data_IF_762086293960
#
_entry.id   IF_762086293960
#
_cell.length_a   1.000
_cell.length_b   1.000
_cell.length_c   1.000
_cell.angle_alpha   90.00
_cell.angle_beta   90.00
_cell.angle_gamma   90.00
#
_symmetry.space_group_name_H-M   'P 1'
#
loop_
_entity.id
_entity.type
_entity.pdbx_description
1 polymer ?
#
# COMPACT_ATOMS: atom_id res chain seq x y z
N UNK A 1 -55.04 -4.73 -50.49
CA UNK A 1 -54.54 -4.11 -51.42
C UNK A 1 -53.12 -3.39 -51.36
N UNK A 2 -52.00 -3.49 -51.38
CA UNK A 2 -50.53 -2.96 -50.75
C UNK A 2 -50.61 -2.35 -49.18
N UNK A 3 -49.32 -3.11 -49.22
CA UNK A 3 -48.40 -3.61 -49.08
C UNK A 3 -47.32 -2.20 -49.55
N UNK A 4 -45.92 -1.47 -48.56
CA UNK A 4 -44.97 -2.14 -48.61
C UNK A 4 -44.30 -0.65 -48.71
N UNK A 5 -42.73 -0.71 -48.02
CA UNK A 5 -41.39 -0.07 -48.70
C UNK A 5 -41.13 0.98 -47.99
N UNK A 6 -40.50 1.73 -46.54
CA UNK A 6 -38.78 1.57 -46.50
C UNK A 6 -38.27 2.25 -46.84
N UNK A 7 -37.15 3.01 -45.82
CA UNK A 7 -35.98 3.33 -46.05
C UNK A 7 -35.22 4.24 -44.58
N UNK A 8 -35.12 3.38 -43.44
CA UNK A 8 -33.63 3.47 -43.77
C UNK A 8 -32.50 4.64 -42.72
N UNK A 9 -32.25 4.84 -41.65
CA UNK A 9 -31.39 5.39 -40.71
C UNK A 9 -30.96 4.90 -39.60
N UNK A 10 -30.68 3.86 -39.14
CA UNK A 10 -30.22 3.43 -38.43
C UNK A 10 -28.22 3.44 -38.85
N UNK A 11 -27.24 4.43 -37.93
CA UNK A 11 -25.79 3.67 -37.87
C UNK A 11 -25.65 4.53 -37.01
N UNK A 12 -24.88 4.09 -35.67
CA UNK A 12 -23.33 3.91 -35.20
C UNK A 12 -23.25 5.01 -33.81
N UNK A 13 -23.27 4.88 -32.73
CA UNK A 13 -22.27 4.95 -31.54
C UNK A 13 -21.94 3.97 -30.58
N UNK A 14 -22.24 2.99 -30.94
CA UNK A 14 -21.78 1.99 -30.01
C UNK A 14 -21.03 0.83 -30.04
N UNK A 15 -20.10 0.64 -31.14
CA UNK A 15 -19.14 -0.05 -31.48
C UNK A 15 -17.44 0.75 -31.99
N UNK A 16 -17.04 1.12 -30.75
CA UNK A 16 -15.49 0.91 -30.51
C UNK A 16 -14.31 0.48 -29.37
N UNK A 17 -15.32 0.07 -28.79
CA UNK A 17 -14.59 -0.52 -27.35
C UNK A 17 -14.35 -1.69 -27.05
N UNK A 18 -14.60 -2.78 -28.44
CA UNK A 18 -14.61 -3.92 -28.26
C UNK A 18 -13.27 -4.59 -29.22
N UNK A 19 -12.33 -4.03 -29.79
CA UNK A 19 -11.37 -4.72 -30.38
C UNK A 19 -9.65 -3.84 -30.06
N UNK A 20 -9.69 -4.57 -28.41
CA UNK A 20 -7.69 -4.21 -28.81
C UNK A 20 -7.58 -5.05 -27.83
N UNK A 21 -7.23 -6.90 -28.10
CA UNK A 21 -6.47 -7.54 -27.88
C UNK A 21 -5.08 -7.91 -28.72
N UNK A 22 -4.25 -8.31 -28.17
CA UNK A 22 -3.17 -8.77 -28.22
C UNK A 22 -1.65 -7.73 -28.87
N UNK A 23 -1.36 -7.38 -27.82
CA UNK A 23 0.43 -6.31 -27.36
C UNK A 23 0.64 -7.80 -26.28
N UNK A 24 1.99 -7.74 -26.83
CA UNK A 24 2.61 -8.86 -25.84
C UNK A 24 3.28 -8.18 -24.81
N UNK A 25 2.19 -8.92 -23.92
CA UNK A 25 2.91 -8.34 -22.19
C UNK A 25 4.13 -8.44 -21.73
N UNK A 26 5.08 -7.62 -21.66
CA UNK A 26 6.29 -7.80 -20.35
C UNK A 26 6.26 -7.12 -19.48
N UNK A 27 4.87 -8.05 -18.42
CA UNK A 27 5.32 -8.49 -17.37
C UNK A 27 6.23 -8.59 -16.52
N UNK A 28 6.35 -7.83 -15.27
CA UNK A 28 6.85 -8.65 -14.35
C UNK A 28 6.52 -9.17 -13.45
N UNK A 29 6.11 -10.15 -13.82
CA UNK A 29 4.97 -10.97 -13.03
C UNK A 29 6.09 -11.24 -11.81
N UNK A 30 5.67 -11.53 -10.28
CA UNK A 30 6.79 -11.36 -9.28
C UNK A 30 6.63 -13.28 -9.86
N UNK A 31 7.53 -13.42 -9.58
CA UNK A 31 7.90 -15.39 -9.43
C UNK A 31 6.74 -16.52 -9.24
N UNK A 32 6.01 -16.45 -9.76
CA UNK A 32 4.82 -17.94 -9.55
C UNK A 32 5.33 -18.77 -9.34
N UNK A 33 5.85 -19.33 -7.57
CA UNK A 33 6.27 -20.09 -7.36
C UNK A 33 4.96 -21.60 -7.20
N UNK A 34 5.45 -22.78 -8.36
CA UNK A 34 4.05 -23.99 -8.14
C UNK A 34 5.02 -24.72 -6.86
N UNK A 35 4.65 -24.86 -6.01
CA UNK A 35 5.03 -25.17 -4.89
C UNK A 35 4.34 -26.75 -4.95
N UNK A 36 3.60 -27.38 -5.95
CA UNK A 36 2.82 -28.72 -5.95
C UNK A 36 3.20 -29.64 -6.22
N UNK A 37 4.41 -29.38 -7.16
CA UNK A 37 5.30 -30.57 -7.92
C UNK A 37 7.00 -30.60 -7.48
N UNK A 38 7.57 -30.27 -6.74
CA UNK A 38 8.69 -30.24 -6.76
C UNK A 38 9.06 -30.94 -5.18
N UNK A 39 9.11 -32.07 -5.14
CA UNK A 39 10.14 -32.65 -3.79
C UNK A 39 11.81 -33.31 -4.70
N UNK A 40 12.89 -32.37 -3.97
CA UNK A 40 14.10 -32.65 -3.85
C UNK A 40 14.84 -32.87 -2.78
N UNK A 41 15.45 -33.85 -2.68
CA UNK A 41 16.42 -33.95 -1.02
C UNK A 41 17.03 -32.78 -0.44
N UNK A 42 17.49 -31.92 -0.05
CA UNK A 42 18.59 -31.79 0.36
C UNK A 42 19.50 -32.17 1.49
N UNK A 43 20.33 -32.60 1.63
CA UNK A 43 21.14 -33.45 2.79
C UNK A 43 21.86 -32.40 3.69
N UNK A 44 21.71 -32.29 4.93
CA UNK A 44 22.46 -31.66 6.24
C UNK A 44 23.64 -31.11 5.64
N UNK A 45 24.24 -29.73 5.87
CA UNK A 45 25.69 -29.92 6.12
C UNK A 45 25.37 -28.39 7.21
N UNK A 46 26.20 -28.56 8.34
CA UNK A 46 25.98 -27.63 9.53
C UNK A 46 27.46 -26.68 9.27
N UNK A 47 27.46 -25.38 9.10
CA UNK A 47 28.63 -24.85 9.30
C UNK A 47 28.11 -23.70 10.03
N UNK A 48 29.05 -23.21 10.87
CA UNK A 48 29.43 -22.76 11.81
C UNK A 48 29.91 -21.07 11.23
N UNK A 49 29.47 -19.54 11.14
CA UNK A 49 29.89 -18.21 10.95
C UNK A 49 30.12 -17.21 12.47
N UNK A 50 31.19 -16.69 12.39
CA UNK A 50 30.85 -15.28 13.27
C UNK A 50 31.04 -14.27 12.53
N UNK A 51 30.72 -13.39 12.38
CA UNK A 51 30.58 -12.04 11.97
C UNK A 51 31.64 -10.90 12.58
N UNK A 52 32.75 -10.23 11.29
CA UNK A 52 31.95 -8.78 11.42
C UNK A 52 31.90 -7.86 9.66
N UNK A 53 31.06 -7.70 9.39
CA UNK A 53 31.13 -6.80 8.50
C UNK A 53 29.63 -6.43 7.80
N UNK A 54 29.03 -5.46 7.24
CA UNK A 54 28.06 -4.92 7.21
C UNK A 54 27.48 -5.87 5.10
N UNK A 55 26.11 -6.28 5.46
CA UNK A 55 26.09 -7.26 4.33
C UNK A 55 25.67 -6.96 2.96
N UNK A 56 26.52 -7.56 2.01
CA UNK A 56 26.94 -7.19 1.13
C UNK A 56 26.76 -8.18 -0.56
N UNK A 57 25.77 -9.36 0.30
CA UNK A 57 25.40 -10.19 -0.96
C UNK A 57 23.66 -10.60 -0.57
N UNK A 58 22.97 -10.90 -1.63
CA UNK A 58 21.52 -11.51 -1.86
C UNK A 58 21.83 -12.50 -0.82
N UNK A 59 22.47 -13.52 -0.19
CA UNK A 59 22.60 -14.69 0.71
C UNK A 59 22.32 -14.18 1.90
N UNK A 60 23.32 -12.85 2.62
CA UNK A 60 23.30 -12.29 3.51
C UNK A 60 21.98 -11.56 4.08
N UNK A 61 21.18 -10.80 2.98
CA UNK A 61 19.77 -10.04 3.01
C UNK A 61 18.82 -11.51 2.98
N UNK A 62 18.95 -12.76 2.74
CA UNK A 62 18.22 -13.62 2.60
C UNK A 62 17.79 -14.36 4.28
N UNK A 63 18.81 -14.37 4.32
CA UNK A 63 19.96 -14.80 6.42
C UNK A 63 18.74 -13.82 6.86
N UNK A 64 19.06 -12.64 6.63
CA UNK A 64 18.41 -11.66 7.95
C UNK A 64 17.40 -11.46 7.48
N UNK A 65 16.48 -12.18 6.60
CA UNK A 65 14.71 -12.26 6.35
C UNK A 65 14.22 -13.31 6.74
N UNK A 66 15.48 -14.23 6.96
CA UNK A 66 15.34 -15.85 7.39
C UNK A 66 15.07 -15.94 9.18
N UNK A 67 16.07 -14.81 9.37
CA UNK A 67 16.36 -14.17 11.09
C UNK A 67 14.78 -13.32 11.16
N UNK A 68 14.38 -12.11 10.42
CA UNK A 68 13.58 -11.79 10.97
C UNK A 68 12.27 -12.71 10.78
N UNK A 69 11.91 -13.23 9.99
CA UNK A 69 10.82 -14.08 10.17
C UNK A 69 10.63 -15.35 10.97
N UNK A 70 12.09 -15.65 11.81
CA UNK A 70 11.95 -16.52 13.52
C UNK A 70 11.69 -15.65 14.49
N UNK A 71 12.32 -13.79 14.12
CA UNK A 71 11.93 -13.39 15.03
C UNK A 71 10.56 -13.45 15.12
N UNK A 72 9.67 -12.94 13.95
CA UNK A 72 8.20 -12.47 13.78
C UNK A 72 7.41 -14.19 14.17
N UNK A 73 8.38 -15.41 14.27
CA UNK A 73 7.12 -16.55 14.78
C UNK A 73 7.39 -17.07 16.12
N UNK A 74 8.41 -15.95 16.53
CA UNK A 74 8.54 -15.96 18.65
C UNK A 74 7.66 -14.73 18.97
N UNK A 75 8.10 -13.72 18.48
CA UNK A 75 7.58 -12.44 19.07
C UNK A 75 6.05 -12.17 18.43
N UNK A 76 5.44 -12.70 18.50
CA UNK A 76 3.43 -12.31 18.27
C UNK A 76 3.33 -11.56 19.32
N UNK A 77 3.81 -10.74 20.66
CA UNK A 77 3.33 -10.30 21.65
C UNK A 77 2.58 -8.83 21.05
N UNK A 78 2.20 -8.14 19.71
CA UNK A 78 1.89 -7.10 19.02
C UNK A 78 2.35 -7.48 18.03
N UNK A 79 0.90 -7.50 17.04
CA UNK A 79 0.74 -7.65 15.72
C UNK A 79 -0.15 -6.37 15.18
N UNK A 80 0.32 -5.53 14.37
CA UNK A 80 0.05 -4.59 13.70
C UNK A 80 -0.41 -4.81 12.28
N UNK A 81 -1.79 -3.68 12.12
CA UNK A 81 -1.98 -4.00 10.72
C UNK A 81 -0.95 -3.78 9.85
N UNK A 82 -0.05 -2.82 10.08
CA UNK A 82 0.89 -2.27 8.88
C UNK A 82 1.73 -3.53 8.45
N UNK A 83 2.15 -4.17 9.45
CA UNK A 83 2.55 -5.76 8.89
C UNK A 83 1.86 -6.51 7.82
N UNK A 84 0.73 -6.24 7.85
CA UNK A 84 0.52 -6.83 6.47
C UNK A 84 0.96 -6.85 4.89
N UNK A 85 1.65 -5.21 5.02
CA UNK A 85 2.52 -5.08 3.96
C UNK A 85 4.35 -5.02 4.11
N UNK A 86 5.03 -5.78 4.62
CA UNK A 86 5.63 -6.87 5.40
C UNK A 86 5.94 -8.12 4.75
N UNK A 87 4.15 -8.66 4.44
CA UNK A 87 4.20 -9.81 3.79
C UNK A 87 4.95 -10.42 2.67
N UNK A 88 5.40 -8.98 2.04
CA UNK A 88 5.32 -9.57 0.10
C UNK A 88 6.74 -9.89 0.65
N UNK A 89 7.53 -9.61 1.30
CA UNK A 89 9.07 -9.64 1.34
C UNK A 89 9.34 -10.89 1.98
N UNK A 90 8.47 -11.60 2.55
CA UNK A 90 8.43 -12.99 3.15
C UNK A 90 7.86 -13.96 2.17
N UNK A 91 6.81 -13.34 1.23
CA UNK A 91 6.13 -14.06 0.02
C UNK A 91 7.55 -14.50 -1.20
N UNK A 92 8.05 -13.45 -1.35
CA UNK A 92 8.88 -12.89 -2.13
C UNK A 92 10.15 -13.49 -1.70
N UNK A 93 11.12 -13.93 -0.63
CA UNK A 93 11.71 -14.63 -0.13
C UNK A 93 11.97 -16.13 0.18
N UNK A 94 10.35 -16.73 0.08
CA UNK A 94 9.75 -17.96 -0.22
C UNK A 94 10.20 -18.22 -1.53
N UNK A 95 9.73 -17.78 -2.00
CA UNK A 95 9.74 -18.21 -3.55
C UNK A 95 11.10 -18.07 -3.91
N UNK A 96 11.86 -17.19 -3.65
CA UNK A 96 13.26 -17.02 -3.86
C UNK A 96 14.12 -18.09 -3.59
N UNK A 97 13.60 -18.73 -2.15
CA UNK A 97 14.68 -19.88 -1.49
C UNK A 97 13.92 -21.33 -1.73
N UNK A 98 12.56 -21.57 -2.36
CA UNK A 98 11.79 -22.19 -2.35
C UNK A 98 11.46 -22.57 -0.64
N UNK A 99 11.58 -22.29 0.10
CA UNK A 99 11.10 -22.38 1.76
C UNK A 99 9.26 -22.01 2.07
N UNK A 100 8.95 -23.21 1.80
CA UNK A 100 7.40 -23.91 1.98
C UNK A 100 7.11 -23.24 3.51
N UNK A 101 7.91 -23.66 4.37
CA UNK A 101 7.80 -22.87 5.87
C UNK A 101 7.95 -21.73 6.11
N UNK A 102 8.78 -20.71 5.44
CA UNK A 102 8.41 -19.54 5.84
C UNK A 102 7.15 -19.04 4.26
N UNK A 103 6.41 -19.22 3.55
CA UNK A 103 5.20 -19.11 2.82
C UNK A 103 4.37 -19.56 3.73
N UNK A 104 4.04 -20.63 4.62
CA UNK A 104 3.30 -20.97 5.71
C UNK A 104 2.93 -20.10 6.73
N UNK A 105 4.71 -19.54 7.55
CA UNK A 105 4.63 -18.66 8.11
C UNK A 105 3.51 -17.20 7.36
N UNK A 106 3.85 -16.41 6.16
CA UNK A 106 3.59 -15.82 5.92
C UNK A 106 1.97 -15.92 5.79
N UNK A 107 0.89 -17.07 5.28
CA UNK A 107 0.21 -17.25 5.16
C UNK A 107 -0.96 -17.11 6.68
N UNK A 108 -0.08 -18.13 7.40
CA UNK A 108 -0.83 -18.08 9.26
C UNK A 108 -0.92 -16.38 9.50
N UNK A 109 0.16 -15.49 8.86
CA UNK A 109 -0.27 -14.48 9.44
C UNK A 109 -1.06 -13.62 9.21
N UNK A 110 -0.90 -13.84 7.67
CA UNK A 110 -2.73 -12.83 7.23
C UNK A 110 -3.84 -13.41 7.96
N UNK A 111 -3.95 -14.51 7.81
CA UNK A 111 -5.06 -15.29 8.49
C UNK A 111 -5.52 -14.98 9.50
N UNK A 112 -4.20 -14.72 10.61
CA UNK A 112 -4.19 -14.51 12.03
C UNK A 112 -4.71 -12.84 12.05
N UNK A 113 -4.23 -12.02 11.49
CA UNK A 113 -4.56 -10.96 11.19
C UNK A 113 -6.01 -10.64 10.50
N UNK A 114 -6.60 -10.84 9.47
CA UNK A 114 -7.67 -11.22 8.81
C UNK A 114 -8.78 -11.33 10.53
N UNK A 115 -8.39 -12.69 11.06
CA UNK A 115 -9.43 -12.67 12.48
C UNK A 115 -9.58 -12.31 13.27
N UNK A 116 -8.54 -11.49 13.49
CA UNK A 116 -8.54 -10.81 14.75
C UNK A 116 -8.41 -8.81 14.03
N UNK A 117 -8.12 -8.51 13.25
CA UNK A 117 -8.15 -7.44 12.78
C UNK A 117 -9.57 -6.93 12.53
N UNK A 118 -10.37 -7.58 11.48
CA UNK A 118 -11.08 -7.02 10.67
C UNK A 118 -12.49 -7.28 11.86
N UNK A 119 -13.39 -6.17 11.76
CA UNK A 119 -14.66 -6.69 12.66
C UNK A 119 -15.46 -6.59 12.23
N UNK A 120 -16.79 -7.17 12.73
CA UNK A 120 -17.96 -7.76 12.59
C UNK A 120 -18.36 -6.36 10.99
N UNK A 121 -18.23 -5.55 10.96
CA UNK A 121 -18.55 -4.01 10.25
C UNK A 121 -17.63 -3.40 9.16
N UNK A 122 -16.41 -4.57 9.26
CA UNK A 122 -15.32 -4.59 8.11
C UNK A 122 -14.14 -3.32 8.46
N UNK A 123 -15.05 -2.73 9.31
CA UNK A 123 -13.86 -1.76 10.14
C UNK A 123 -12.53 -2.52 10.70
N UNK A 124 -11.49 -2.08 10.97
CA UNK A 124 -10.36 -2.76 11.19
C UNK A 124 -9.79 -2.07 12.54
N UNK A 125 -8.98 -2.85 13.64
CA UNK A 125 -8.22 -2.81 14.48
C UNK A 125 -7.11 -2.52 14.48
N UNK A 126 -5.86 -2.05 15.43
CA UNK A 126 -4.86 -1.38 14.33
C UNK A 126 -3.88 -2.26 15.10
N UNK A 127 -4.41 -2.72 16.29
CA UNK A 127 -3.03 -3.47 17.22
C UNK A 127 -3.41 -4.32 17.88
N UNK A 128 -3.21 -5.87 17.84
CA UNK A 128 -4.14 -7.10 18.54
C UNK A 128 -2.73 -7.73 19.17
N UNK A 129 -2.68 -7.78 20.31
CA UNK A 129 -1.99 -8.00 21.61
C UNK A 129 -2.45 -9.35 21.86
N UNK A 130 -1.37 -10.20 21.89
CA UNK A 130 -1.13 -12.12 22.16
C UNK A 130 -0.32 -12.33 23.51
N UNK A 131 -0.56 -13.49 23.93
CA UNK A 131 0.61 -14.06 24.52
C UNK A 131 1.05 -14.83 24.00
N UNK A 132 2.48 -14.16 24.24
CA UNK A 132 3.71 -15.03 23.47
C UNK A 132 4.07 -16.48 23.63
N UNK A 133 3.22 -17.11 24.63
CA UNK A 133 3.52 -18.94 25.09
C UNK A 133 2.38 -19.01 24.63
N UNK A 134 1.01 -18.69 24.69
CA UNK A 134 -0.08 -19.42 24.16
C UNK A 134 -0.69 -19.32 22.84
N UNK A 135 -0.63 -17.81 22.38
CA UNK A 135 -1.05 -17.63 20.90
C UNK A 135 -2.15 -16.44 21.37
N UNK A 136 -2.85 -17.16 22.64
CA UNK A 136 -4.32 -16.46 22.99
C UNK A 136 -4.65 -14.62 22.47
N UNK A 137 -5.58 -14.40 22.12
CA UNK A 137 -5.41 -12.57 22.22
C UNK A 137 -5.61 -12.40 23.31
N UNK A 138 -4.75 -11.30 24.20
CA UNK A 138 -5.40 -10.40 25.02
C UNK A 138 -6.16 -9.41 25.27
N UNK A 139 -5.52 -8.43 24.27
CA UNK A 139 -6.59 -7.51 23.98
C UNK A 139 -6.25 -6.45 22.61
N UNK A 140 -7.08 -5.67 22.09
CA UNK A 140 -6.82 -4.64 21.23
C UNK A 140 -6.92 -3.07 21.36
N UNK A 141 -6.01 -3.09 20.73
CA UNK A 141 -5.22 -1.36 20.98
C UNK A 141 -4.82 -0.51 19.72
N UNK A 142 -5.11 0.78 20.39
CA UNK A 142 -4.57 1.42 19.02
C UNK A 142 -3.52 2.39 19.34
N UNK A 143 -2.25 2.75 18.63
CA UNK A 143 -1.17 3.86 18.88
C UNK A 143 -1.61 5.17 18.27
N UNK A 144 -2.60 5.05 16.99
CA UNK A 144 -2.38 6.12 16.07
C UNK A 144 -3.40 6.32 15.50
N UNK A 145 -4.97 5.73 15.63
CA UNK A 145 -6.22 5.94 15.82
C UNK A 145 -6.44 6.52 17.05
N UNK A 146 -7.67 7.42 16.64
CA UNK A 146 -8.49 7.89 17.80
C UNK A 146 -8.64 7.12 18.78
N UNK A 147 -9.16 6.21 18.97
CA UNK A 147 -9.55 4.94 20.12
C UNK A 147 -9.61 3.53 19.86
N UNK A 148 -9.53 2.75 20.86
CA UNK A 148 -9.12 1.18 20.27
C UNK A 148 -10.33 0.55 19.38
N UNK A 149 -11.41 1.31 19.55
CA UNK A 149 -12.31 0.71 18.71
C UNK A 149 -12.32 1.44 17.57
N UNK A 150 -12.12 2.73 17.51
CA UNK A 150 -11.72 3.78 16.28
C UNK A 150 -11.25 3.09 14.77
N UNK A 151 -12.03 2.91 13.91
CA UNK A 151 -11.70 3.08 12.67
C UNK A 151 -10.29 4.46 12.01
N UNK A 152 -9.36 3.68 12.18
CA UNK A 152 -7.85 4.69 11.96
C UNK A 152 -7.85 4.62 10.30
N UNK A 153 -7.89 5.39 9.10
CA UNK A 153 -8.04 5.44 7.76
C UNK A 153 -7.14 4.82 7.26
N UNK A 154 -5.42 5.01 7.72
CA UNK A 154 -4.46 4.22 6.76
C UNK A 154 -4.93 2.94 7.41
N UNK A 155 -4.90 2.37 8.58
CA UNK A 155 -5.05 0.82 9.39
C UNK A 155 -5.72 0.15 7.88
N UNK A 156 -7.26 0.95 8.25
CA UNK A 156 -8.08 0.35 7.04
C UNK A 156 -7.09 0.14 5.57
N UNK A 157 -6.66 1.42 5.02
CA UNK A 157 -6.06 1.23 4.03
C UNK A 157 -4.81 -0.21 3.62
N UNK A 158 -4.41 -0.18 4.46
CA UNK A 158 -3.02 -1.60 5.04
C UNK A 158 -3.84 -2.67 4.74
N UNK A 159 -5.24 -2.73 4.99
CA UNK A 159 -6.09 -3.75 4.67
C UNK A 159 -5.98 -4.06 3.29
N UNK A 160 -6.75 -3.83 2.81
CA UNK A 160 -6.94 -3.10 0.85
C UNK A 160 -6.02 -3.80 0.17
N UNK A 161 -4.50 -2.68 0.63
CA UNK A 161 -3.49 -3.27 0.08
C UNK A 161 -2.69 -4.59 0.41
N UNK A 162 -2.62 -4.82 1.60
CA UNK A 162 -2.15 -5.96 2.35
C UNK A 162 -3.02 -7.12 2.10
N UNK A 163 -4.15 -7.15 1.86
CA UNK A 163 -4.88 -8.67 2.04
C UNK A 163 -5.13 -8.98 -0.12
N UNK A 164 -5.35 -7.78 -0.42
CA UNK A 164 -5.19 -7.79 -1.97
C UNK A 164 -3.66 -8.54 -2.97
N UNK A 165 -2.69 -7.73 -2.00
CA UNK A 165 -0.96 -8.31 -2.08
C UNK A 165 -0.77 -9.83 -1.95
N UNK A 166 -1.65 -10.19 -0.73
CA UNK A 166 -1.34 -11.57 0.10
C UNK A 166 -2.34 -12.66 -1.26
N UNK A 167 -3.45 -12.14 -1.85
CA UNK A 167 -4.46 -12.88 -2.58
C UNK A 167 -3.57 -13.22 -3.64
N UNK A 168 -2.75 -12.27 -4.11
CA UNK A 168 -1.99 -11.91 -5.52
C UNK A 168 -1.01 -13.83 -5.43
N UNK A 169 0.17 -13.55 -3.92
CA UNK A 169 0.36 -14.59 -3.95
C UNK A 169 0.11 -16.03 -3.48
N UNK A 170 -0.95 -16.03 -2.87
CA UNK A 170 -1.43 -17.05 -2.48
C UNK A 170 -2.82 -17.74 -3.56
N UNK A 171 -3.56 -16.70 -4.07
CA UNK A 171 -4.70 -17.11 -5.39
C UNK A 171 -6.04 -17.47 -4.29
N UNK A 172 -5.93 -17.38 -2.67
CA UNK A 172 -6.68 -17.73 -2.17
C UNK A 172 -8.00 -16.49 -1.71
N UNK A 173 -9.25 -17.28 -2.28
CA UNK A 173 -10.38 -16.07 -2.58
C UNK A 173 -10.83 -15.58 -0.98
N UNK A 174 -10.17 -15.86 -0.20
CA UNK A 174 -10.46 -15.70 1.49
C UNK A 174 -9.80 -14.12 1.43
N UNK A 175 -8.70 -14.11 1.28
CA UNK A 175 -7.89 -12.61 1.00
C UNK A 175 -8.50 -11.59 0.37
N UNK A 176 -9.27 -12.11 -0.87
CA UNK A 176 -9.49 -11.16 -1.66
C UNK A 176 -10.79 -10.29 -1.31
N UNK A 177 -12.09 -11.65 -0.63
CA UNK A 177 -13.24 -10.93 0.13
C UNK A 177 -12.86 -9.90 1.17
N UNK A 178 -11.26 -10.41 2.06
CA UNK A 178 -11.06 -9.51 3.03
C UNK A 178 -10.50 -8.24 2.48
N UNK A 179 -10.34 -8.12 1.44
CA UNK A 179 -9.42 -7.01 0.72
C UNK A 179 -10.85 -6.06 0.61
N UNK A 180 -11.71 -6.48 -0.35
CA UNK A 180 -13.07 -5.94 -0.82
C UNK A 180 -13.92 -5.69 0.32
N UNK A 181 -13.99 -6.36 1.56
CA UNK A 181 -14.95 -6.20 2.57
C UNK A 181 -14.25 -4.88 2.98
N UNK A 182 -12.99 -4.77 3.40
CA UNK A 182 -12.18 -3.32 3.72
C UNK A 182 -12.17 -2.09 2.89
N UNK A 183 -12.40 -2.81 1.40
CA UNK A 183 -12.70 -1.25 0.86
C UNK A 183 -13.95 -0.83 0.66
N UNK A 184 -15.15 -1.88 0.91
CA UNK A 184 -16.57 -1.37 0.97
C UNK A 184 -16.65 0.03 2.01
N UNK A 185 -15.94 -0.60 3.59
CA UNK A 185 -16.06 0.07 4.63
C UNK A 185 -15.21 1.47 4.35
N UNK A 186 -14.25 1.20 3.65
CA UNK A 186 -13.58 2.81 3.55
C UNK A 186 -14.39 3.65 3.09
N UNK A 187 -14.59 3.20 1.61
CA UNK A 187 -15.56 3.70 0.12
C UNK A 187 -16.77 4.45 1.40
N UNK A 188 -17.87 3.97 1.70
CA UNK A 188 -18.79 3.97 2.29
C UNK A 188 -18.56 5.12 3.54
N UNK A 189 -17.14 5.34 4.25
CA UNK A 189 -17.14 6.45 5.20
C UNK A 189 -15.87 7.49 4.88
N UNK A 190 -15.54 7.23 2.77
CA UNK A 190 -15.15 8.24 2.76
C UNK A 190 -15.73 9.63 2.42
N UNK A 191 -15.37 10.91 2.23
CA UNK A 191 -15.42 12.31 2.14
C UNK A 191 -15.95 12.46 1.33
N UNK A 192 -17.04 13.24 0.62
CA UNK A 192 -17.47 13.66 -0.44
C UNK A 192 -16.37 14.22 -1.65
N UNK A 193 -15.35 14.96 -0.84
CA UNK A 193 -13.62 15.17 -1.65
C UNK A 193 -12.89 13.98 -2.20
N UNK A 194 -13.33 12.98 -1.34
CA UNK A 194 -12.25 11.67 -1.86
C UNK A 194 -10.67 11.89 -1.07
N UNK A 195 -10.82 13.06 -0.25
CA UNK A 195 -9.80 12.90 0.96
C UNK A 195 -10.26 12.27 2.50
N UNK A 196 -9.61 11.09 2.39
CA UNK A 196 -9.87 10.09 3.72
C UNK A 196 -9.78 11.00 5.29
N UNK A 197 -10.61 10.96 5.99
CA UNK A 197 -10.20 12.12 7.19
C UNK A 197 -8.73 10.91 7.93
N UNK A 198 -8.51 11.14 8.96
CA UNK A 198 -7.60 10.43 9.79
C UNK A 198 -7.48 9.37 10.10
N UNK A 199 -8.93 9.65 10.86
CA UNK A 199 -9.63 8.46 11.72
C UNK A 199 -10.96 8.51 11.07
N UNK A 200 -11.88 7.62 11.14
CA UNK A 200 -13.28 7.30 9.81
C UNK A 200 -14.37 8.24 10.82
N UNK A 201 -14.05 7.25 12.04
CA UNK A 201 -15.01 7.42 13.82
C UNK A 201 -14.63 8.65 14.57
N UNK A 202 -13.39 9.53 14.00
CA UNK A 202 -13.19 10.30 15.35
C UNK A 202 -14.37 11.49 15.35
N UNK A 203 -14.87 11.98 16.62
CA UNK A 203 -15.93 13.12 16.61
C UNK A 203 -15.17 14.07 15.87
N UNK A 204 -16.76 14.74 15.10
CA UNK A 204 -16.40 15.91 14.47
C UNK A 204 -17.06 17.03 15.64
N UNK A 205 -16.13 17.91 15.51
CA UNK A 205 -16.20 18.97 17.11
C UNK A 205 -16.43 20.17 16.10
N UNK A 206 -17.83 20.91 16.11
CA UNK A 206 -18.18 21.66 14.96
C UNK A 206 -16.92 23.27 15.48
N UNK A 207 -16.49 23.22 14.22
CA UNK A 207 -15.85 24.51 14.24
C UNK A 207 -13.86 23.78 13.88
N UNK A 208 -14.08 22.41 14.57
CA UNK A 208 -12.39 22.26 13.98
C UNK A 208 -12.51 21.38 12.59
N UNK A 209 -11.39 21.65 11.93
CA UNK A 209 -11.03 21.15 10.97
C UNK A 209 -10.23 19.84 10.94
N UNK A 210 -11.21 18.53 10.66
CA UNK A 210 -10.67 17.04 10.60
C UNK A 210 -9.22 16.84 9.93
N UNK A 211 -8.42 16.96 10.56
CA UNK A 211 -7.06 16.26 9.79
C UNK A 211 -7.12 15.15 8.78
N UNK A 212 -7.20 15.54 7.66
CA UNK A 212 -6.91 14.79 6.55
C UNK A 212 -5.79 13.54 6.95
N UNK A 213 -6.02 12.37 5.41
CA UNK A 213 -4.87 11.36 5.54
C UNK A 213 -4.67 11.13 3.95
N UNK A 214 -4.07 11.97 3.26
CA UNK A 214 -3.79 11.41 1.88
C UNK A 214 -3.16 10.21 1.86
N UNK A 215 -2.32 9.84 2.54
CA UNK A 215 -1.67 8.23 2.90
C UNK A 215 -2.42 7.32 2.72
N UNK A 216 -3.59 7.53 3.49
CA UNK A 216 -4.70 6.44 3.46
C UNK A 216 -5.37 6.36 2.37
N UNK A 217 -5.88 7.52 1.56
CA UNK A 217 -6.07 7.39 0.38
C UNK A 217 -5.51 6.86 -1.17
N UNK A 218 -3.93 6.92 -0.66
CA UNK A 218 -3.36 6.66 -2.26
C UNK A 218 -2.91 5.13 -2.07
N UNK A 219 -2.78 4.73 -0.25
CA UNK A 219 -2.71 3.33 -0.31
C UNK A 219 -4.05 2.74 -0.60
N UNK A 220 -5.13 3.06 -0.02
CA UNK A 220 -6.34 2.20 -0.58
C UNK A 220 -6.77 2.13 -1.99
N UNK A 221 -6.21 3.13 -2.74
CA UNK A 221 -6.55 3.41 -4.36
C UNK A 221 -5.56 2.39 -5.01
N UNK A 222 -4.46 2.08 -4.50
CA UNK A 222 -3.29 1.21 -4.75
C UNK A 222 -3.97 -0.45 -4.49
N UNK A 223 -4.44 -0.68 -3.51
CA UNK A 223 -4.99 -1.93 -3.13
C UNK A 223 -6.55 -2.42 -4.08
N UNK A 224 -7.09 -1.14 -4.11
CA UNK A 224 -7.96 -1.20 -5.14
C UNK A 224 -8.06 -1.86 -6.56
N UNK A 225 -6.71 -1.20 -6.97
CA UNK A 225 -6.54 -1.62 -8.08
C UNK A 225 -5.98 -2.74 -8.08
N UNK A 226 -5.26 -3.66 -7.33
CA UNK A 226 -4.67 -4.96 -7.10
C UNK A 226 -5.87 -6.28 -7.13
N UNK A 227 -7.51 -5.18 -6.31
CA UNK A 227 -8.53 -6.10 -6.20
C UNK A 227 -9.23 -6.03 -7.67
N UNK A 228 -8.57 -4.85 -8.40
CA UNK A 228 -9.44 -4.75 -9.84
C UNK A 228 -8.59 -5.84 -10.76
N UNK A 229 -7.59 -6.03 -10.65
CA UNK A 229 -6.62 -7.30 -11.57
C UNK A 229 -7.24 -8.75 -11.26
N UNK A 230 -7.25 -8.88 -9.92
CA UNK A 230 -7.86 -10.24 -9.08
C UNK A 230 -9.07 -10.37 -10.27
N UNK A 231 -9.87 -9.51 -10.06
CA UNK A 231 -11.04 -9.93 -10.62
C UNK A 231 -11.60 -9.43 -12.56
N UNK A 232 -10.46 -9.31 -12.77
CA UNK A 232 -10.22 -9.50 -14.28
C UNK A 232 -9.50 -10.56 -14.55
N UNK A 233 -8.48 -11.54 -13.69
CA UNK A 233 -7.67 -12.30 -14.21
C UNK A 233 -8.90 -13.80 -13.69
N UNK A 234 -9.87 -13.85 -13.19
CA UNK A 234 -10.54 -14.02 -13.01
C UNK A 234 -12.18 -14.70 -13.94
N UNK A 235 -12.20 -13.45 -14.81
CA UNK A 235 -13.36 -12.99 -15.99
C UNK A 235 -14.38 -12.29 -15.23
N UNK A 236 -14.36 -11.60 -14.03
CA UNK A 236 -15.51 -10.79 -13.13
C UNK A 236 -14.89 -9.45 -13.36
N UNK A 237 -16.32 -8.40 -13.19
CA UNK A 237 -16.37 -7.55 -13.89
C UNK A 237 -16.13 -6.72 -12.56
N UNK A 238 -15.12 -5.95 -12.42
CA UNK A 238 -14.71 -4.52 -10.94
C UNK A 238 -14.99 -3.35 -11.10
N UNK A 239 -15.25 -2.69 -10.39
CA UNK A 239 -15.79 -1.71 -9.98
C UNK A 239 -14.60 -0.47 -9.40
N UNK A 240 -13.66 -1.58 -8.67
CA UNK A 240 -12.49 -1.14 -8.19
C UNK A 240 -11.56 0.16 -8.85
N UNK A 241 -12.04 -0.52 -9.91
CA UNK A 241 -10.86 0.69 -11.02
C UNK A 241 -11.06 1.91 -10.99
N UNK A 242 -12.69 2.15 -11.07
CA UNK A 242 -13.49 3.64 -11.07
C UNK A 242 -13.24 4.26 -9.78
N UNK A 243 -13.11 3.59 -8.75
CA UNK A 243 -13.14 3.87 -6.91
C UNK A 243 -11.31 4.80 -6.79
N UNK A 244 -10.77 3.85 -7.60
CA UNK A 244 -9.04 4.04 -7.73
C UNK A 244 -8.56 5.45 -7.68
N UNK A 245 -9.15 5.66 -9.05
CA UNK A 245 -9.69 6.77 -10.16
C UNK A 245 -9.92 7.97 -9.54
N UNK A 246 -11.09 7.97 -8.72
CA UNK A 246 -11.60 8.60 -8.08
C UNK A 246 -10.68 8.99 -7.20
N UNK A 247 -10.33 8.49 -6.10
CA UNK A 247 -9.80 8.58 -5.05
C UNK A 247 -8.11 9.25 -5.49
N UNK A 248 -7.59 9.01 -6.34
CA UNK A 248 -6.39 9.24 -6.76
C UNK A 248 -6.63 10.85 -7.66
N UNK A 249 -7.75 11.21 -8.32
CA UNK A 249 -8.28 12.70 -8.67
C UNK A 249 -8.73 13.45 -7.34
N UNK A 250 -9.07 13.10 -6.49
CA UNK A 250 -9.60 14.02 -6.15
C UNK A 250 -8.91 14.26 -4.56
N UNK A 251 -7.62 13.24 -4.71
CA UNK A 251 -6.81 13.75 -3.81
C UNK A 251 -5.69 14.69 -4.31
N UNK A 252 -5.17 14.44 -5.58
CA UNK A 252 -4.69 15.45 -6.68
C UNK A 252 -5.45 16.36 -6.54
N UNK A 253 -6.84 16.90 -6.82
CA UNK A 253 -6.96 18.37 -6.62
C UNK A 253 -7.19 18.75 -5.42
N UNK A 254 -7.13 18.13 -4.65
CA UNK A 254 -7.38 19.23 -3.03
C UNK A 254 -5.65 18.51 -2.20
N UNK A 255 -4.90 18.23 -2.86
CA UNK A 255 -3.61 17.90 -2.06
C UNK A 255 -2.00 17.88 -2.36
N UNK A 256 -2.06 18.15 -4.05
CA UNK A 256 -1.26 18.16 -4.51
C UNK A 256 -0.16 19.38 -4.48
N UNK A 257 1.02 19.36 -3.55
CA UNK A 257 2.11 20.64 -3.82
C UNK A 257 2.29 21.30 -4.68
N UNK A 258 2.79 22.57 -4.97
CA UNK A 258 3.12 23.02 -5.62
C UNK A 258 4.45 22.83 -6.45
N UNK A 259 4.91 22.74 -7.94
CA UNK A 259 5.58 22.51 -8.48
C UNK A 259 7.19 22.99 -7.73
N UNK A 260 8.41 22.09 -7.39
CA UNK A 260 9.33 22.63 -6.89
C UNK A 260 10.54 22.57 -7.84
N UNK A 261 11.75 23.27 -7.92
CA UNK A 261 12.75 23.44 -8.77
C UNK A 261 13.90 23.41 -8.13
N UNK A 262 14.75 22.48 -8.38
CA UNK A 262 16.59 22.78 -8.46
C UNK A 262 17.44 24.11 -9.19
N UNK A 263 17.66 24.83 -8.05
CA UNK A 263 18.49 25.85 -8.67
C UNK A 263 19.98 25.69 -7.94
N UNK A 264 20.42 25.99 -8.74
CA UNK A 264 22.06 25.97 -8.60
C UNK A 264 22.51 27.11 -7.30
N UNK A 265 23.04 26.98 -6.47
CA UNK A 265 23.43 27.77 -5.28
C UNK A 265 25.29 27.60 -5.49
N UNK A 266 25.90 28.89 -5.86
CA UNK A 266 27.26 29.13 -5.19
C UNK A 266 27.21 29.64 -4.00
N UNK A 267 26.32 29.01 -3.03
CA UNK A 267 26.69 29.35 -1.59
C UNK A 267 27.59 28.20 -1.14
N UNK A 268 29.07 28.65 -0.41
CA UNK A 268 29.76 27.89 0.14
C UNK A 268 29.61 27.39 1.29
N UNK A 269 28.11 27.13 1.55
CA UNK A 269 27.52 26.29 2.80
C UNK A 269 28.43 24.94 3.43
N UNK A 270 28.59 24.70 4.43
CA UNK A 270 28.41 23.55 5.39
C UNK A 270 27.37 22.99 5.63
N UNK A 271 27.33 22.18 5.06
CA UNK A 271 26.13 21.23 5.50
C UNK A 271 26.84 20.23 6.66
N UNK A 272 26.08 19.92 7.73
CA UNK A 272 26.31 18.98 8.96
C UNK A 272 25.81 17.50 8.86
N UNK A 273 27.05 17.03 8.16
CA UNK A 273 27.07 15.31 7.64
C UNK A 273 26.91 14.69 9.61
N UNK A 274 26.48 13.15 9.47
CA UNK A 274 27.34 12.15 10.69
C UNK A 274 28.77 12.80 10.61
N UNK A 275 29.52 12.86 9.40
CA UNK A 275 31.23 12.77 9.19
C UNK A 275 31.55 13.69 9.58
N UNK A 276 30.82 15.00 10.38
CA UNK A 276 31.32 16.26 10.59
C UNK A 276 32.03 16.22 12.18
N UNK A 277 31.62 15.01 12.90
CA UNK A 277 32.14 14.80 14.16
C UNK A 277 34.16 14.16 14.08
N UNK A 278 33.99 14.12 12.52
CA UNK A 278 35.94 13.43 12.12
C UNK A 278 36.29 15.03 11.55
N UNK A 279 35.52 15.91 11.46
CA UNK A 279 36.45 16.89 10.61
C UNK A 279 36.22 17.15 9.47
N UNK A 280 35.38 16.56 8.71
CA UNK A 280 35.30 17.05 7.29
C UNK A 280 33.91 17.30 6.60
N UNK A 281 34.50 19.05 6.29
CA UNK A 281 33.51 20.00 6.14
C UNK A 281 33.95 19.81 4.37
N UNK A 282 33.22 19.14 3.66
CA UNK A 282 32.53 19.88 2.19
C UNK A 282 32.06 20.96 2.24
N UNK A 283 32.80 21.55 1.00
CA UNK A 283 31.98 22.79 0.13
C UNK A 283 32.00 22.43 -0.92
N UNK A 284 30.52 22.38 -1.65
CA UNK A 284 30.31 22.11 -2.55
C UNK A 284 29.35 23.42 -3.27
N UNK A 285 29.75 23.50 -4.80
CA UNK A 285 28.64 24.49 -5.75
C UNK A 285 27.13 23.76 -4.99
N UNK A 286 26.17 23.63 -4.46
CA UNK A 286 25.09 23.03 -3.94
C UNK A 286 24.04 23.34 -5.05
N UNK A 287 23.23 22.24 -5.35
CA UNK A 287 21.87 22.25 -5.93
C UNK A 287 20.40 22.60 -4.73
N UNK A 288 20.16 23.29 -4.68
CA UNK A 288 18.93 23.76 -3.43
C UNK A 288 17.60 23.61 -4.16
N UNK A 289 16.93 22.85 -3.34
CA UNK A 289 15.37 22.59 -3.72
C UNK A 289 14.65 23.95 -3.44
N UNK A 290 14.49 25.57 -4.25
CA UNK A 290 13.03 26.09 -4.39
C UNK A 290 12.01 25.19 -4.26
N UNK A 291 11.02 26.05 -3.55
CA UNK A 291 9.48 25.00 -3.17
C UNK A 291 9.02 26.17 -2.42
N UNK A 292 8.77 27.30 -2.85
CA UNK A 292 8.54 28.50 -1.95
C UNK A 292 7.96 28.53 -0.83
N UNK A 293 8.74 27.60 0.00
CA UNK A 293 8.15 27.19 1.66
C UNK A 293 7.04 26.24 1.97
N UNK A 294 6.52 25.65 0.42
CA UNK A 294 5.78 24.26 0.37
C UNK A 294 6.56 23.42 1.17
N UNK A 295 6.03 22.22 1.48
CA UNK A 295 6.42 21.12 1.75
C UNK A 295 7.16 20.23 0.56
N UNK A 296 8.10 19.51 0.77
CA UNK A 296 9.07 19.01 -0.62
C UNK A 296 8.21 17.71 -1.07
N UNK A 297 7.44 17.23 0.12
CA UNK A 297 6.93 15.80 -1.02
C UNK A 297 6.11 16.16 -2.08
N UNK A 298 5.26 15.14 -3.00
CA UNK A 298 4.23 15.26 -4.00
C UNK A 298 2.82 15.78 -3.65
N UNK A 299 2.46 15.02 -2.10
CA UNK A 299 1.41 15.12 -1.96
C UNK A 299 1.58 15.81 -0.17
N UNK A 300 0.74 16.71 0.15
CA UNK A 300 0.38 17.18 1.07
C UNK A 300 -0.80 16.53 2.12
N UNK A 301 -1.04 16.85 2.89
CA UNK A 301 -2.54 16.33 3.88
C UNK A 301 -1.88 15.04 4.65
N UNK A 302 -1.12 14.51 4.58
CA UNK A 302 -0.93 12.98 5.27
C UNK A 302 -1.27 13.08 6.98
N UNK A 303 -1.43 12.14 7.86
CA UNK A 303 -1.40 12.32 9.00
C UNK A 303 -0.97 11.21 9.42
N UNK A 304 0.41 11.26 10.20
CA UNK A 304 1.79 10.41 10.49
C UNK A 304 0.72 9.87 12.42
N UNK A 305 0.25 10.60 13.10
CA UNK A 305 0.08 10.01 14.02
C UNK A 305 -1.17 11.69 14.76
N UNK A 306 -2.45 11.21 14.48
CA UNK A 306 -2.99 12.85 15.48
C UNK A 306 -3.60 11.91 16.97
N UNK A 307 -3.46 10.76 17.68
CA UNK A 307 -3.34 9.65 18.57
C UNK A 307 -3.43 10.97 20.09
N UNK A 308 -4.30 11.10 20.91
CA UNK A 308 -4.26 12.01 21.86
C UNK A 308 -3.18 12.20 22.42
N UNK A 309 -2.56 10.62 22.62
CA UNK A 309 -1.43 10.82 23.92
C UNK A 309 -0.06 10.48 23.19
N UNK A 310 -0.14 10.65 21.97
CA UNK A 310 0.98 11.20 21.24
C UNK A 310 1.82 11.78 21.46
N UNK A 311 3.38 11.84 21.64
CA UNK A 311 4.34 12.48 21.91
C UNK A 311 4.42 13.65 21.30
N UNK A 312 4.20 13.64 20.09
CA UNK A 312 3.92 14.41 18.78
C UNK A 312 3.15 13.69 18.03
N UNK A 313 2.01 14.97 18.14
CA UNK A 313 0.85 14.94 16.77
C UNK A 313 1.24 15.38 15.49
N UNK A 314 1.30 14.66 14.51
CA UNK A 314 1.86 15.25 13.33
C UNK A 314 0.48 14.68 12.06
N UNK A 315 -0.45 16.26 11.84
CA UNK A 315 -0.99 15.55 10.83
C UNK A 315 -1.16 17.17 9.77
N UNK A 316 -2.18 16.53 8.64
CA UNK A 316 -1.87 17.78 7.71
C UNK A 316 -0.32 18.10 7.28
N UNK A 317 0.39 16.80 6.62
CA UNK A 317 1.82 17.71 6.77
C UNK A 317 2.49 16.27 5.16
N UNK A 318 3.40 16.27 4.32
CA UNK A 318 4.00 15.78 4.00
C UNK A 318 4.34 14.19 4.31
N UNK A 319 4.29 13.36 3.20
CA UNK A 319 4.89 12.03 4.21
C UNK A 319 5.07 11.52 3.05
N UNK A 320 6.45 10.78 2.60
CA UNK A 320 7.20 10.02 1.99
C UNK A 320 6.78 8.62 1.25
N UNK A 321 5.81 8.27 2.12
CA UNK A 321 4.80 6.50 1.73
C UNK A 321 3.92 7.22 1.00
N UNK A 322 2.94 8.06 1.65
CA UNK A 322 2.38 8.67 0.23
C UNK A 322 2.52 9.13 -0.56
N UNK A 323 3.73 9.65 -0.98
CA UNK A 323 4.26 9.80 -2.38
C UNK A 323 4.78 8.46 -2.97
N UNK A 324 5.01 7.75 -2.61
CA UNK A 324 5.50 6.06 -3.08
C UNK A 324 4.12 5.62 -3.52
N UNK A 325 3.03 5.45 -2.91
CA UNK A 325 1.74 4.75 -3.19
C UNK A 325 1.22 5.25 -4.24
N UNK A 326 1.20 6.84 -3.72
CA UNK A 326 0.79 7.89 -5.00
C UNK A 326 1.31 7.21 -6.53
N UNK A 327 3.02 7.46 -6.23
CA UNK A 327 3.45 7.13 -7.79
C UNK A 327 3.63 5.53 -8.19
N UNK A 328 3.30 4.58 -7.08
CA UNK A 328 2.74 3.36 -7.59
C UNK A 328 1.86 2.93 -8.15
N UNK A 329 0.58 3.51 -7.66
CA UNK A 329 -0.49 3.54 -8.14
C UNK A 329 -0.85 3.92 -9.39
N UNK A 330 0.22 5.25 -9.79
CA UNK A 330 -0.04 5.92 -11.23
C UNK A 330 0.87 5.05 -11.89
N UNK A 331 2.26 4.11 -11.50
CA UNK A 331 2.57 3.29 -12.52
C UNK A 331 1.91 2.01 -12.70
N UNK A 332 0.86 1.57 -11.44
CA UNK A 332 -0.05 0.54 -11.66
C UNK A 332 -0.81 1.14 -13.37
N UNK A 333 -1.83 2.05 -12.67
CA UNK A 333 -2.70 3.03 -13.84
C UNK A 333 -1.99 2.49 -15.50
N UNK A 334 -0.73 3.26 -15.74
CA UNK A 334 0.24 2.96 -16.60
C UNK A 334 0.31 1.25 -17.07
N UNK A 335 0.82 0.52 -16.33
CA UNK A 335 0.28 -0.87 -16.80
C UNK A 335 -0.37 -1.36 -17.27
N UNK A 336 -1.58 -0.83 -16.83
CA UNK A 336 -3.30 -1.28 -17.07
C UNK A 336 -3.67 -0.81 -18.61
N UNK A 337 -2.67 -0.16 -19.33
CA UNK A 337 -3.11 0.92 -20.89
C UNK A 337 -4.47 1.94 -20.09
N UNK A 338 -4.39 2.26 -19.13
CA UNK A 338 -5.50 2.78 -18.68
C UNK A 338 -5.57 4.36 -19.49
N UNK A 339 -4.46 4.46 -20.27
CA UNK A 339 -4.18 6.16 -20.58
C UNK A 339 -5.54 7.05 -20.88
N UNK A 340 -5.87 6.51 -21.54
CA UNK A 340 -7.00 7.69 -22.22
C UNK A 340 -7.66 8.35 -21.17
N UNK A 341 -7.81 8.04 -19.54
CA UNK A 341 -8.12 8.49 -18.25
C UNK A 341 -7.02 9.24 -17.80
N UNK A 342 -6.01 8.97 -17.74
CA UNK A 342 -4.86 9.60 -16.76
C UNK A 342 -5.23 11.40 -17.10
N UNK A 343 -5.10 11.98 -18.59
CA UNK A 343 -5.40 13.43 -18.98
C UNK A 343 -6.17 13.94 -17.96
N UNK A 344 -7.46 13.05 -17.82
CA UNK A 344 -8.79 14.20 -17.32
C UNK A 344 -8.22 13.69 -15.30
N UNK A 345 -7.41 12.74 -15.12
CA UNK A 345 -6.99 12.73 -13.65
C UNK A 345 -6.16 14.12 -13.18
N UNK A 346 -5.05 14.25 -13.66
CA UNK A 346 -4.03 15.09 -13.60
C UNK A 346 -3.98 16.66 -14.25
N UNK A 347 -5.41 16.70 -14.90
CA UNK A 347 -4.96 17.93 -15.49
C UNK A 347 -6.94 19.35 -15.21
N UNK A 348 -7.51 18.34 -14.49
CA UNK A 348 -8.97 18.64 -14.22
C UNK A 348 -9.16 20.00 -13.43
#
# INVERSE_FOLDING_TARGET
MAQDVSHNGEDNQDQSLSSLSKGTVLSVDPPRADFKHRTKNSSNTKTSYNPPNPPNTLFDMLYSIQLYAKIWTVAQAELSKDNMMNLDILFWAASESDNIDMYRVAISHARTSMKHHIRPDHSTTHVAVFDPKTGTLKTKLTNQGYSNDSAWARGQAWAIAGFAQTYHWTQDCEFLQAAEDCAGYFLDHLTDNYVPPWDFTAPHVPGETIPPDTSAGVIAAYGMLLVHEAHLARGDTSRYLQEAINLLAGISKAKLNPPSWFVAVQDHSSVDTVENSYGISTTADGIRVENNGSPQTILGGATINNYEFAPRRWADHGLVYADYYFLLAGNKLLEMEVAGSLKSILVG
#
